data_IF_572208091596
#
_entry.id   IF_572208091596
#
_cell.length_a   1.000
_cell.length_b   1.000
_cell.length_c   1.000
_cell.angle_alpha   90.00
_cell.angle_beta   90.00
_cell.angle_gamma   90.00
#
_symmetry.space_group_name_H-M   'P 1'
#
loop_
_entity.id
_entity.type
_entity.pdbx_description
1 polymer ?
#
# COMPACT_ATOMS: atom_id res chain seq x y z
N UNK A 1 -19.03 -25.99 16.26
CA UNK A 1 -20.22 -24.47 15.00
C UNK A 1 -20.13 -23.52 15.33
N UNK A 2 -18.92 -22.84 14.95
CA UNK A 2 -19.33 -21.62 14.45
C UNK A 2 -18.12 -21.57 13.02
N UNK A 3 -18.79 -21.42 12.42
CA UNK A 3 -18.08 -20.65 11.05
C UNK A 3 -18.32 -19.35 11.48
N UNK A 4 -17.58 -18.65 11.04
CA UNK A 4 -18.08 -16.86 9.77
C UNK A 4 -16.83 -16.18 10.31
N UNK A 5 -16.20 -16.07 9.31
CA UNK A 5 -15.13 -14.56 8.79
C UNK A 5 -13.93 -14.58 9.96
N UNK A 6 -13.22 -15.43 10.07
CA UNK A 6 -11.28 -14.67 10.52
C UNK A 6 -11.18 -13.93 8.79
N UNK A 7 -11.73 -12.29 9.03
CA UNK A 7 -11.63 -11.72 8.02
C UNK A 7 -9.78 -11.62 8.14
N UNK A 8 -9.08 -11.72 7.05
CA UNK A 8 -7.66 -11.07 7.05
C UNK A 8 -8.12 -9.82 7.38
N UNK A 9 -7.60 -9.06 8.15
CA UNK A 9 -7.86 -7.81 8.55
C UNK A 9 -6.18 -7.34 8.44
N UNK A 10 -5.26 -7.12 7.07
CA UNK A 10 -3.95 -6.86 8.29
C UNK A 10 -4.28 -4.95 9.33
N UNK A 11 -5.02 -5.08 9.61
CA UNK A 11 -5.12 -4.34 11.08
C UNK A 11 -4.28 -4.76 12.13
N UNK A 12 -3.01 -4.92 11.71
CA UNK A 12 -1.98 -5.04 12.80
C UNK A 12 -1.02 -3.47 12.98
N UNK A 13 -1.58 -2.75 13.05
CA UNK A 13 -1.33 -1.77 13.68
C UNK A 13 -1.68 -1.29 15.36
N UNK A 14 -1.28 -2.25 15.70
CA UNK A 14 -1.44 -2.26 17.34
C UNK A 14 0.02 -1.32 17.73
N UNK A 15 -0.29 0.17 18.14
CA UNK A 15 0.14 1.45 18.71
C UNK A 15 1.05 1.74 17.70
N UNK A 16 0.75 3.22 17.34
CA UNK A 16 1.35 4.49 17.26
C UNK A 16 2.25 5.12 16.56
N UNK A 17 3.86 4.41 16.14
CA UNK A 17 4.67 4.75 15.64
C UNK A 17 4.73 4.61 13.91
N UNK A 18 3.66 4.02 13.51
CA UNK A 18 3.15 3.69 12.06
C UNK A 18 3.06 5.03 10.60
N UNK A 19 3.09 5.80 10.96
CA UNK A 19 2.69 7.23 10.38
C UNK A 19 3.24 6.93 8.53
N UNK A 20 4.15 6.39 8.50
CA UNK A 20 5.01 6.41 7.22
C UNK A 20 4.32 5.30 6.21
N UNK A 21 4.01 4.23 7.10
CA UNK A 21 3.42 3.43 6.23
C UNK A 21 1.53 3.31 6.01
N UNK A 22 0.99 4.38 6.92
CA UNK A 22 -0.55 4.56 6.39
C UNK A 22 -0.25 5.42 5.73
N UNK A 23 0.73 6.64 5.24
CA UNK A 23 0.33 7.49 5.04
C UNK A 23 0.31 7.14 3.28
N UNK A 24 1.40 5.88 3.15
CA UNK A 24 2.10 5.36 1.63
C UNK A 24 0.60 4.61 1.19
N UNK A 25 -0.43 4.00 2.24
CA UNK A 25 -1.71 3.28 2.00
C UNK A 25 -3.06 4.25 1.42
N UNK A 26 -2.75 5.15 2.55
CA UNK A 26 -4.16 6.44 2.14
C UNK A 26 -3.69 7.03 0.57
N UNK A 27 -2.59 7.72 0.38
CA UNK A 27 -1.93 7.90 -0.40
C UNK A 27 -2.29 7.02 -1.90
N UNK A 28 -2.22 5.59 -1.70
CA UNK A 28 -2.18 4.89 -2.46
C UNK A 28 -3.40 4.24 -3.12
N UNK A 29 -3.99 4.60 -2.16
CA UNK A 29 -5.72 4.69 -2.57
C UNK A 29 -6.23 5.65 -3.03
N UNK A 30 -5.95 7.37 -2.56
CA UNK A 30 -6.90 8.41 -3.32
C UNK A 30 -6.03 8.51 -4.28
N UNK A 31 -4.78 8.10 -4.76
CA UNK A 31 -3.83 8.27 -5.90
C UNK A 31 -4.02 7.42 -6.75
N UNK A 32 -4.41 6.41 -6.15
CA UNK A 32 -4.14 4.63 -7.02
C UNK A 32 -4.52 4.67 -8.12
N UNK A 33 -5.56 5.68 -8.84
CA UNK A 33 -6.38 5.79 -9.97
C UNK A 33 -5.96 6.33 -10.58
N UNK A 34 -4.95 7.71 -10.38
CA UNK A 34 -4.21 8.59 -11.23
C UNK A 34 -3.02 7.93 -11.68
N UNK A 35 -1.88 7.27 -10.31
CA UNK A 35 -1.01 6.45 -10.87
C UNK A 35 -0.86 5.20 -11.88
N UNK A 36 -2.22 4.65 -12.15
CA UNK A 36 -2.55 3.56 -12.95
C UNK A 36 -2.66 4.02 -14.23
N UNK A 37 -3.56 5.89 -13.87
CA UNK A 37 -4.10 6.39 -15.43
C UNK A 37 -2.65 6.67 -16.21
N UNK A 38 -1.29 7.06 -15.32
CA UNK A 38 -0.15 7.77 -16.02
C UNK A 38 0.78 6.82 -15.47
N UNK A 39 1.70 5.84 -16.72
CA UNK A 39 2.63 5.21 -16.47
C UNK A 39 4.12 5.46 -15.82
N UNK A 40 4.71 6.67 -16.01
CA UNK A 40 5.45 7.52 -15.82
C UNK A 40 5.48 7.57 -13.77
N UNK A 41 3.95 8.09 -13.48
CA UNK A 41 3.78 8.62 -12.36
C UNK A 41 3.56 7.02 -11.25
N UNK A 42 3.30 5.60 -11.58
CA UNK A 42 3.48 5.14 -11.12
C UNK A 42 5.06 4.49 -10.97
N UNK A 43 6.16 4.51 -11.68
CA UNK A 43 7.25 4.26 -11.96
C UNK A 43 8.10 5.20 -10.91
N UNK A 44 7.72 6.52 -10.64
CA UNK A 44 7.86 7.57 -9.89
C UNK A 44 7.57 6.99 -8.16
N UNK A 45 6.41 6.71 -8.59
CA UNK A 45 5.91 6.26 -6.73
C UNK A 45 6.68 4.82 -6.29
N UNK A 46 6.58 3.77 -7.04
CA UNK A 46 7.73 2.63 -7.18
C UNK A 46 9.20 2.79 -6.73
N UNK A 47 9.51 4.13 -7.31
CA UNK A 47 11.18 4.39 -7.30
C UNK A 47 11.28 4.97 -5.38
N UNK A 48 9.94 5.43 -5.76
CA UNK A 48 9.73 6.02 -3.99
C UNK A 48 9.83 5.34 -3.15
N UNK A 49 8.84 4.33 -2.82
CA UNK A 49 8.80 3.78 -1.99
C UNK A 49 10.30 2.25 -1.68
N UNK A 50 10.82 2.30 -2.51
CA UNK A 50 12.07 1.72 -2.81
C UNK A 50 13.02 2.23 -2.48
N UNK A 51 12.81 3.68 -2.46
CA UNK A 51 14.05 4.53 -1.65
C UNK A 51 13.64 4.55 0.09
N UNK A 52 12.33 4.48 0.58
CA UNK A 52 12.05 4.87 1.60
C UNK A 52 12.22 3.03 2.25
N UNK A 53 12.09 2.08 1.77
CA UNK A 53 12.47 0.48 2.43
C UNK A 53 13.60 0.68 2.37
N UNK A 54 15.02 1.40 1.41
CA UNK A 54 16.58 1.20 1.64
C UNK A 54 16.83 2.11 3.31
N UNK A 55 16.18 2.91 3.35
CA UNK A 55 16.35 3.45 4.50
C UNK A 55 15.57 2.87 5.73
N UNK A 56 15.02 1.82 5.75
CA UNK A 56 14.14 1.00 6.89
C UNK A 56 12.92 1.79 7.30
N UNK A 57 12.69 2.80 6.42
CA UNK A 57 11.33 3.83 6.72
C UNK A 57 9.95 2.95 6.44
N UNK A 58 10.42 2.14 5.81
CA UNK A 58 8.89 1.16 4.95
C UNK A 58 9.30 -0.26 5.43
N UNK A 59 8.40 -1.15 5.93
CA UNK A 59 7.96 -2.29 5.90
C UNK A 59 8.18 -2.95 4.53
N UNK A 60 8.49 -4.42 4.31
CA UNK A 60 8.03 -4.93 3.48
C UNK A 60 6.53 -5.32 2.91
N UNK A 61 5.90 -5.57 4.14
CA UNK A 61 4.61 -5.29 4.27
C UNK A 61 3.82 -4.34 4.04
N UNK A 62 4.30 -3.04 3.96
CA UNK A 62 3.64 -1.74 3.45
C UNK A 62 3.65 -1.74 2.01
N UNK A 63 5.39 -2.22 1.44
CA UNK A 63 4.91 -2.35 -0.29
C UNK A 63 4.40 -3.21 -0.82
N UNK A 64 4.05 -4.63 -0.15
CA UNK A 64 3.59 -5.45 -0.51
C UNK A 64 1.76 -4.57 -0.84
N UNK A 65 1.09 -4.34 0.41
CA UNK A 65 -0.14 -3.85 1.08
C UNK A 65 -0.40 -2.52 -0.25
N UNK A 66 0.61 -1.67 -0.66
CA UNK A 66 0.48 -0.34 -1.36
C UNK A 66 0.28 -1.29 -2.97
N UNK A 67 0.98 -2.06 -3.12
CA UNK A 67 1.45 -2.75 -4.71
C UNK A 67 -0.02 -3.57 -5.00
N UNK A 68 -0.18 -4.37 -3.74
CA UNK A 68 -1.48 -5.02 -3.77
C UNK A 68 -2.99 -4.03 -4.32
N UNK A 69 -3.02 -2.62 -3.75
CA UNK A 69 -3.81 -1.79 -3.72
C UNK A 69 -3.58 -1.20 -5.31
N UNK A 70 -2.44 -0.51 -5.42
CA UNK A 70 -2.56 -0.29 -6.74
C UNK A 70 -2.82 -1.26 -7.81
N UNK A 71 -2.32 -2.55 -8.07
CA UNK A 71 -2.71 -3.73 -8.70
C UNK A 71 -4.65 -3.54 -8.94
N UNK A 72 -5.31 -3.58 -7.44
CA UNK A 72 -6.61 -3.30 -7.34
C UNK A 72 -7.18 -2.51 -8.51
N UNK A 73 -6.24 -1.36 -8.64
CA UNK A 73 -6.76 0.13 -9.61
C UNK A 73 -6.64 -0.68 -10.95
N UNK A 74 -5.15 -1.19 -11.01
CA UNK A 74 -5.05 -1.69 -12.52
C UNK A 74 -6.06 -2.65 -13.08
N UNK A 75 -6.53 -3.34 -12.34
CA UNK A 75 -7.26 -4.20 -12.71
C UNK A 75 -9.26 -4.20 -13.13
N UNK A 76 -9.10 -2.83 -12.34
CA UNK A 76 -10.23 -2.19 -12.96
C UNK A 76 -10.02 -1.09 -14.14
N UNK A 77 -9.75 -1.27 -15.05
CA UNK A 77 -9.14 -0.38 -15.88
C UNK A 77 -9.63 -1.30 -17.67
#
# INVERSE_FOLDING_TARGET
MKRDAQIFNPSNSVLADGHIPWACEAFSQSHGQQLVQNPALLWGWRFFMIKLWNHSLLDARTMDTCNTILQGFQDKK
#
